data_IF_902534495942
#
_entry.id   IF_902534495942
#
_cell.length_a   1.000
_cell.length_b   1.000
_cell.length_c   1.000
_cell.angle_alpha   90.00
_cell.angle_beta   90.00
_cell.angle_gamma   90.00
#
_symmetry.space_group_name_H-M   'P 1'
#
loop_
_entity.id
_entity.type
_entity.pdbx_description
1 polymer ?
#
# COMPACT_ATOMS: atom_id res chain seq x y z
N UNK A 1 -19.06 19.49 15.30
CA UNK A 1 -17.51 18.36 15.19
C UNK A 1 -17.22 18.81 13.71
N UNK A 2 -16.50 19.80 13.73
CA UNK A 2 -16.08 20.54 12.23
C UNK A 2 -14.35 20.74 12.52
N UNK A 3 -14.19 20.06 13.37
CA UNK A 3 -12.31 20.39 13.54
C UNK A 3 -11.54 19.20 13.11
N UNK A 4 -11.49 18.64 11.69
CA UNK A 4 -10.44 17.67 11.36
C UNK A 4 -10.56 17.67 9.77
N UNK A 5 -10.77 18.29 9.12
CA UNK A 5 -10.38 18.80 7.57
C UNK A 5 -8.96 20.01 8.14
N UNK A 6 -7.80 18.85 8.58
CA UNK A 6 -6.45 19.91 7.87
C UNK A 6 -6.57 19.53 6.74
N UNK A 7 -6.90 21.07 5.73
CA UNK A 7 -6.76 21.25 4.02
C UNK A 7 -5.66 20.45 4.09
N UNK A 8 -5.68 19.26 3.18
CA UNK A 8 -3.55 19.34 2.22
C UNK A 8 -3.45 20.63 2.21
N UNK A 9 -2.22 20.77 2.28
CA UNK A 9 -1.36 21.94 2.01
C UNK A 9 -1.66 22.18 0.12
N UNK A 10 -2.50 22.91 0.46
CA UNK A 10 -3.71 23.11 -1.44
C UNK A 10 -2.42 23.86 -2.14
N UNK A 11 -1.91 23.07 -2.91
CA UNK A 11 -0.85 23.28 -3.91
C UNK A 11 0.65 22.10 -4.14
N UNK A 12 0.72 21.02 -3.85
CA UNK A 12 1.33 20.46 -3.70
C UNK A 12 1.26 19.35 -5.33
N UNK A 13 2.15 20.06 -6.35
CA UNK A 13 2.08 19.67 -7.63
C UNK A 13 2.38 17.67 -7.40
N UNK A 14 2.73 17.02 -6.60
CA UNK A 14 3.18 15.92 -5.98
C UNK A 14 2.60 15.43 -4.89
N UNK A 15 1.88 14.40 -5.17
CA UNK A 15 1.43 13.29 -4.32
C UNK A 15 2.39 12.95 -3.28
N UNK A 16 3.83 12.49 -3.67
CA UNK A 16 4.89 12.01 -3.19
C UNK A 16 6.26 12.63 -3.26
N UNK A 17 6.64 13.04 -2.55
CA UNK A 17 8.38 13.39 -2.67
C UNK A 17 9.59 12.78 -1.68
N UNK A 18 10.42 12.00 -2.17
CA UNK A 18 11.78 11.27 -1.67
C UNK A 18 12.69 12.14 -1.57
N UNK A 19 13.67 12.63 -0.45
CA UNK A 19 14.32 13.13 -0.99
C UNK A 19 15.51 12.57 0.46
N UNK A 20 17.05 12.09 -0.69
CA UNK A 20 17.85 11.14 -0.31
C UNK A 20 17.66 10.35 0.95
N UNK A 21 16.77 9.33 0.71
CA UNK A 21 16.15 8.55 1.44
C UNK A 21 17.08 7.22 1.45
N UNK A 22 17.98 6.95 2.70
CA UNK A 22 18.45 5.68 2.92
C UNK A 22 17.39 5.03 4.31
N UNK A 23 18.01 3.26 3.63
CA UNK A 23 18.10 2.77 4.51
C UNK A 23 18.85 1.59 4.69
N UNK A 24 19.76 1.26 6.05
CA UNK A 24 20.79 0.38 6.17
C UNK A 24 20.06 -0.66 7.21
N UNK A 25 20.64 -1.78 7.14
CA UNK A 25 20.34 -2.75 8.26
C UNK A 25 22.01 -3.05 9.25
N UNK A 26 22.00 -2.97 10.41
CA UNK A 26 22.93 -2.78 10.94
C UNK A 26 23.20 -4.57 11.10
N UNK A 27 24.35 -5.32 10.49
CA UNK A 27 25.28 -6.44 10.91
C UNK A 27 25.44 -6.67 11.97
N UNK A 28 24.84 -7.15 13.04
CA UNK A 28 25.27 -7.67 14.70
C UNK A 28 25.99 -8.78 14.45
N UNK A 29 27.28 -8.81 15.19
CA UNK A 29 28.27 -9.86 15.70
C UNK A 29 28.92 -9.63 17.11
N UNK A 30 28.72 -11.35 17.37
CA UNK A 30 29.39 -11.32 18.79
C UNK A 30 27.56 -11.44 19.70
N UNK A 31 28.33 -12.08 20.89
CA UNK A 31 27.74 -11.95 22.11
C UNK A 31 26.97 -11.07 23.00
N UNK A 32 27.70 -9.75 22.58
CA UNK A 32 27.38 -8.55 22.91
C UNK A 32 26.57 -7.84 21.35
N UNK A 33 26.33 -8.50 20.39
CA UNK A 33 25.77 -8.06 19.26
C UNK A 33 26.40 -6.63 18.97
N UNK A 34 27.62 -6.30 18.61
CA UNK A 34 28.07 -5.06 18.20
C UNK A 34 27.81 -5.40 17.21
N UNK A 35 27.88 -4.20 15.83
CA UNK A 35 27.31 -3.22 15.01
C UNK A 35 28.88 -3.79 14.29
N UNK A 36 28.88 -4.55 13.57
CA UNK A 36 30.36 -4.26 12.44
C UNK A 36 30.42 -4.24 10.93
N UNK A 37 28.76 -3.69 10.99
CA UNK A 37 28.60 -3.26 9.25
C UNK A 37 27.11 -3.25 8.87
N UNK A 38 27.18 -2.44 7.82
CA UNK A 38 25.40 -2.37 7.47
C UNK A 38 25.49 -3.33 5.86
N UNK A 39 24.08 -3.48 5.68
CA UNK A 39 23.66 -3.82 4.58
C UNK A 39 22.79 -2.17 3.93
N UNK A 40 23.47 -1.73 2.86
CA UNK A 40 22.88 -0.77 2.46
C UNK A 40 22.20 -1.12 1.18
N UNK A 41 20.62 -1.32 2.09
CA UNK A 41 18.88 -1.69 0.64
C UNK A 41 18.72 -0.73 0.31
N UNK A 42 18.54 0.79 0.71
CA UNK A 42 18.73 2.04 0.01
C UNK A 42 19.47 3.18 0.43
N UNK A 43 20.16 3.60 -0.48
CA UNK A 43 21.00 4.24 -0.33
C UNK A 43 21.33 5.68 -1.00
N UNK A 44 20.23 6.94 -0.54
CA UNK A 44 20.31 7.70 -1.38
C UNK A 44 19.40 8.30 -1.91
N UNK A 45 18.41 7.75 -2.54
CA UNK A 45 17.38 7.22 -3.45
C UNK A 45 16.73 8.92 -3.27
N UNK A 46 16.51 9.65 -4.30
CA UNK A 46 15.55 10.95 -4.42
C UNK A 46 14.42 10.60 -5.54
N UNK A 47 13.17 11.04 -5.53
CA UNK A 47 12.06 11.07 -6.72
C UNK A 47 11.09 11.78 -6.00
N UNK A 48 10.31 12.17 -7.20
CA UNK A 48 9.11 12.64 -6.94
C UNK A 48 8.19 12.24 -8.15
N UNK A 49 6.66 11.89 -7.45
CA UNK A 49 5.18 11.59 -7.95
C UNK A 49 4.44 12.33 -7.90
N UNK A 50 3.80 12.57 -9.00
CA UNK A 50 2.88 14.17 -9.57
C UNK A 50 1.57 13.17 -9.31
N UNK A 51 0.44 13.69 -8.67
CA UNK A 51 -1.11 13.25 -8.76
C UNK A 51 -1.16 12.81 -9.90
N UNK A 52 -1.89 11.38 -9.77
CA UNK A 52 -2.49 10.84 -10.67
C UNK A 52 -1.22 10.06 -11.57
N UNK A 53 -0.03 10.23 -11.65
CA UNK A 53 1.11 9.46 -12.27
C UNK A 53 1.40 7.69 -11.20
N UNK A 54 2.02 7.52 -12.19
CA UNK A 54 2.91 5.91 -12.54
C UNK A 54 4.10 5.74 -12.08
N UNK A 55 4.86 5.84 -11.23
CA UNK A 55 6.08 5.86 -11.60
C UNK A 55 6.95 4.07 -11.28
N UNK A 56 7.93 3.65 -12.35
CA UNK A 56 8.15 2.45 -12.23
C UNK A 56 9.08 2.16 -11.37
N UNK A 57 9.49 1.58 -10.39
CA UNK A 57 10.96 1.67 -9.79
C UNK A 57 11.60 -0.13 -10.70
N UNK A 58 12.52 0.07 -10.86
CA UNK A 58 13.18 -1.09 -11.83
C UNK A 58 14.90 -1.36 -11.30
N UNK A 59 14.73 -2.90 -11.40
CA UNK A 59 16.22 -3.51 -10.65
C UNK A 59 16.28 -4.90 -9.95
N UNK A 60 17.68 -5.52 -10.11
CA UNK A 60 17.57 -7.16 -10.28
C UNK A 60 16.94 -6.94 -9.05
N UNK A 61 16.98 -8.70 -8.61
CA UNK A 61 16.07 -9.13 -7.78
C UNK A 61 17.19 -9.24 -5.81
N UNK A 62 16.42 -8.56 -5.30
CA UNK A 62 16.84 -8.41 -4.23
C UNK A 62 17.95 -6.74 -4.01
N UNK A 63 17.83 -6.05 -4.83
CA UNK A 63 18.32 -3.93 -5.10
C UNK A 63 17.26 -3.39 -4.33
N UNK A 64 16.85 -3.57 -3.43
CA UNK A 64 16.22 -2.96 -2.46
C UNK A 64 14.78 -2.37 -2.87
N UNK A 65 14.26 -2.92 -3.59
CA UNK A 65 12.73 -2.12 -4.20
C UNK A 65 11.79 -2.58 -3.35
N UNK A 66 11.22 -3.63 -3.10
CA UNK A 66 10.55 -3.90 -1.91
C UNK A 66 10.86 -2.69 -0.64
N UNK A 67 12.38 -2.87 0.12
CA UNK A 67 12.88 -1.74 1.04
C UNK A 67 12.57 -0.32 0.59
N UNK A 68 12.73 -0.08 -0.54
CA UNK A 68 12.22 1.42 -0.56
C UNK A 68 10.81 1.72 -0.49
N UNK A 69 10.14 0.79 -1.06
CA UNK A 69 8.62 1.41 -0.91
C UNK A 69 8.09 1.01 0.63
N UNK A 70 8.30 -0.03 1.23
CA UNK A 70 8.04 -0.54 3.18
C UNK A 70 8.49 0.41 3.35
N UNK A 71 9.87 1.57 3.52
CA UNK A 71 10.63 2.35 4.13
C UNK A 71 9.46 3.44 3.84
N UNK A 72 9.19 4.28 2.33
CA UNK A 72 8.33 5.21 2.12
C UNK A 72 6.32 5.00 2.63
N UNK A 73 6.25 3.77 3.03
CA UNK A 73 5.40 4.08 3.80
C UNK A 73 5.42 3.88 5.37
N UNK A 74 6.78 3.96 5.81
CA UNK A 74 7.03 3.72 6.98
C UNK A 74 6.40 2.44 7.57
N UNK A 75 6.65 1.53 6.92
CA UNK A 75 6.79 -0.13 7.63
C UNK A 75 8.08 -0.61 8.11
N UNK A 76 8.48 -0.05 7.48
CA UNK A 76 10.28 0.21 7.86
C UNK A 76 10.84 1.52 8.62
N UNK A 77 11.32 1.61 9.74
CA UNK A 77 12.18 3.19 9.66
C UNK A 77 13.46 3.12 9.12
N UNK A 78 13.30 4.61 8.92
CA UNK A 78 14.44 5.16 7.78
C UNK A 78 15.48 5.12 8.50
N UNK A 79 16.80 5.45 7.89
CA UNK A 79 18.66 5.80 8.21
C UNK A 79 18.28 6.94 8.44
N UNK A 80 18.25 7.37 7.41
CA UNK A 80 18.09 9.17 6.88
C UNK A 80 17.26 9.38 5.85
N UNK A 81 17.04 10.82 5.52
CA UNK A 81 16.40 11.12 4.25
C UNK A 81 14.82 11.70 4.85
N UNK A 82 13.96 12.03 4.04
CA UNK A 82 12.90 12.74 3.95
C UNK A 82 12.00 11.78 3.08
N UNK A 83 10.37 11.92 3.95
CA UNK A 83 9.77 11.13 2.80
C UNK A 83 8.40 12.07 3.07
N UNK A 84 7.88 12.90 2.01
CA UNK A 84 6.45 13.69 2.30
C UNK A 84 5.64 13.19 1.30
N UNK A 85 3.99 13.07 2.02
CA UNK A 85 3.26 12.55 1.09
C UNK A 85 2.17 13.69 1.55
N UNK A 86 2.20 14.78 0.14
CA UNK A 86 1.31 15.92 0.19
C UNK A 86 1.81 16.84 0.92
N UNK A 87 3.64 16.88 1.22
CA UNK A 87 3.88 18.34 1.78
C UNK A 87 4.17 17.34 3.40
N UNK A 88 3.35 16.64 3.93
CA UNK A 88 3.55 15.93 5.14
C UNK A 88 4.74 15.01 5.55
N UNK A 89 6.05 15.59 6.39
CA UNK A 89 6.94 14.12 6.40
C UNK A 89 6.19 13.24 7.47
N UNK A 90 6.27 11.89 6.66
CA UNK A 90 6.07 10.63 7.13
C UNK A 90 6.59 10.48 8.44
N UNK A 91 7.44 10.40 8.52
CA UNK A 91 8.31 10.01 9.50
C UNK A 91 8.31 11.26 10.89
N UNK A 92 8.03 12.35 10.83
CA UNK A 92 7.50 13.42 11.55
C UNK A 92 6.93 13.00 12.25
N UNK A 93 5.57 12.23 12.08
CA UNK A 93 4.43 11.98 12.49
C UNK A 93 4.37 11.38 14.13
N UNK A 94 3.30 11.38 14.80
CA UNK A 94 3.44 10.56 16.17
C UNK A 94 2.57 9.44 16.02
N UNK A 95 2.52 8.12 16.65
CA UNK A 95 1.61 6.86 16.21
C UNK A 95 0.42 7.20 15.87
N UNK A 96 -0.12 7.79 16.87
CA UNK A 96 -1.73 8.57 16.19
C UNK A 96 -2.08 9.19 15.21
N UNK A 97 -1.19 9.80 14.68
CA UNK A 97 -1.03 10.35 13.47
C UNK A 97 -0.80 9.68 12.12
N UNK A 98 -0.07 9.24 12.28
CA UNK A 98 0.43 7.94 11.26
C UNK A 98 -0.39 7.01 11.74
N UNK A 99 -1.81 6.67 11.89
CA UNK A 99 -2.58 5.28 12.33
C UNK A 99 -3.85 6.57 11.31
N UNK A 100 -4.12 7.95 11.67
CA UNK A 100 -4.87 8.50 10.56
C UNK A 100 -4.59 8.35 9.43
N UNK A 101 -2.99 8.68 8.83
CA UNK A 101 -2.74 8.88 7.64
C UNK A 101 -2.23 7.41 6.81
N UNK A 102 -2.54 6.23 7.76
CA UNK A 102 -2.55 5.17 6.67
C UNK A 102 -3.82 4.84 5.89
N UNK A 103 -4.90 5.01 6.04
CA UNK A 103 -6.01 5.17 4.79
C UNK A 103 -5.28 5.47 3.89
N UNK A 104 -4.63 6.46 3.33
CA UNK A 104 -4.14 7.50 2.64
C UNK A 104 -3.16 6.71 1.74
N UNK A 105 -2.67 5.91 2.76
CA UNK A 105 -0.78 5.16 1.62
C UNK A 105 -0.91 3.52 2.08
N UNK A 106 -1.04 3.04 0.71
CA UNK A 106 -1.32 1.73 0.88
C UNK A 106 -0.59 0.80 0.56
N UNK A 107 -0.75 -0.28 0.11
CA UNK A 107 0.39 -1.62 -0.34
C UNK A 107 -0.05 -2.81 -0.79
N UNK A 108 -0.10 -3.03 -1.48
CA UNK A 108 -0.46 -4.05 -2.58
C UNK A 108 0.81 -4.96 -2.50
N UNK A 109 0.77 -6.38 -1.81
CA UNK A 109 2.19 -7.08 -1.66
C UNK A 109 2.20 -8.20 -2.65
N UNK A 110 3.36 -8.24 -2.87
CA UNK A 110 3.69 -9.58 -3.67
C UNK A 110 2.99 -10.91 -4.09
N UNK A 111 2.80 -11.19 -2.31
CA UNK A 111 2.46 -12.32 -2.13
C UNK A 111 0.64 -12.50 -2.20
N UNK A 112 -0.03 -12.52 -2.28
CA UNK A 112 -1.47 -12.41 -2.14
C UNK A 112 -1.73 -13.53 -1.39
N UNK A 113 -1.38 -14.86 -1.19
CA UNK A 113 -1.40 -15.78 -0.82
C UNK A 113 -1.63 -15.95 1.18
N UNK A 114 -0.26 -14.97 1.66
CA UNK A 114 0.17 -14.94 2.73
C UNK A 114 -0.17 -13.31 3.15
N UNK A 115 -0.74 -12.55 2.15
CA UNK A 115 -1.59 -11.19 2.68
C UNK A 115 -2.85 -11.49 3.03
N UNK A 116 -3.77 -12.43 2.77
CA UNK A 116 -5.05 -12.78 3.17
C UNK A 116 -5.16 -13.50 4.51
N UNK A 117 -6.14 -13.20 5.15
CA UNK A 117 -6.16 -14.25 6.45
C UNK A 117 -7.01 -15.07 5.75
N UNK A 118 -6.54 -16.42 6.40
CA UNK A 118 -7.18 -17.40 5.71
C UNK A 118 -8.71 -18.49 6.53
N UNK A 119 -9.05 -17.39 7.84
CA UNK A 119 -9.68 -17.33 8.72
C UNK A 119 -11.04 -16.22 8.47
N UNK A 120 -10.68 -15.79 7.52
CA UNK A 120 -12.23 -14.64 6.80
C UNK A 120 -12.68 -14.57 5.90
N UNK A 121 -13.90 -14.40 5.62
CA UNK A 121 -14.24 -14.06 4.40
C UNK A 121 -13.65 -13.14 3.63
N UNK A 122 -13.78 -12.63 2.53
CA UNK A 122 -13.28 -11.70 1.67
C UNK A 122 -13.78 -10.39 1.96
N UNK A 123 -15.25 -10.87 2.14
CA UNK A 123 -16.14 -9.15 2.46
C UNK A 123 -15.40 -8.33 3.83
N UNK A 124 -15.14 -9.47 4.88
CA UNK A 124 -14.37 -8.86 6.21
C UNK A 124 -13.15 -8.93 6.03
N UNK A 125 -12.12 -9.28 4.76
CA UNK A 125 -10.95 -8.79 5.10
C UNK A 125 -10.83 -7.62 4.03
N UNK A 126 -11.77 -7.02 3.25
CA UNK A 126 -11.79 -5.94 2.45
C UNK A 126 -12.35 -4.80 3.79
N UNK A 127 -13.15 -5.27 4.46
CA UNK A 127 -14.10 -4.16 5.36
C UNK A 127 -13.37 -4.34 6.19
N UNK A 128 -12.07 -4.82 7.08
CA UNK A 128 -11.73 -4.40 8.21
C UNK A 128 -11.39 -3.29 8.54
N UNK A 129 -10.36 -2.75 7.71
CA UNK A 129 -10.19 -1.79 7.52
C UNK A 129 -11.25 -0.35 7.34
N UNK A 130 -11.99 -0.54 6.56
CA UNK A 130 -13.26 0.30 6.23
C UNK A 130 -13.55 0.65 7.66
N UNK A 131 -14.22 -0.70 8.55
CA UNK A 131 -14.44 -0.46 10.08
C UNK A 131 -14.30 0.71 11.31
N UNK A 132 -12.53 0.10 11.29
CA UNK A 132 -11.88 0.66 11.50
C UNK A 132 -11.09 2.38 11.83
N UNK A 133 -11.57 2.51 10.49
CA UNK A 133 -11.30 3.87 10.16
C UNK A 133 -12.33 4.68 9.99
N UNK A 134 -13.36 4.29 10.12
CA UNK A 134 -14.87 4.50 9.65
C UNK A 134 -15.28 5.37 8.30
N UNK A 135 -14.66 4.91 7.47
CA UNK A 135 -14.91 5.52 5.95
C UNK A 135 -15.66 5.41 5.69
N UNK A 136 -17.00 4.85 5.98
CA UNK A 136 -18.87 5.00 5.64
C UNK A 136 -19.16 4.71 6.58
N UNK A 137 -20.32 5.59 6.99
CA UNK A 137 -21.66 5.15 8.01
C UNK A 137 -21.90 3.54 8.47
N UNK A 138 -22.21 3.01 9.38
CA UNK A 138 -22.15 1.38 9.37
C UNK A 138 -23.70 0.89 8.44
N UNK A 139 -24.02 1.72 7.90
CA UNK A 139 -25.33 1.60 7.46
C UNK A 139 -25.08 1.50 6.04
N UNK A 140 -24.18 2.20 5.43
CA UNK A 140 -23.73 2.04 3.74
C UNK A 140 -22.76 0.98 4.14
N UNK A 141 -22.06 0.04 5.16
CA UNK A 141 -20.67 -0.61 4.84
C UNK A 141 -21.12 -1.59 3.67
N UNK A 142 -22.34 -2.59 3.88
CA UNK A 142 -22.34 -3.59 3.27
C UNK A 142 -21.97 -3.16 1.69
N UNK A 143 -22.93 -2.00 1.14
CA UNK A 143 -23.21 -1.43 -0.11
C UNK A 143 -21.98 -1.14 -0.47
N UNK A 144 -21.23 -0.28 0.26
CA UNK A 144 -20.00 0.28 -0.21
C UNK A 144 -18.87 -0.79 -0.17
N UNK A 145 -19.02 -2.47 0.69
CA UNK A 145 -17.89 -3.59 0.19
C UNK A 145 -18.44 -4.25 -1.36
N UNK A 146 -19.55 -3.53 -1.52
CA UNK A 146 -20.15 -4.41 -2.25
C UNK A 146 -19.29 -3.71 -3.66
N UNK A 147 -19.53 -2.57 -3.75
CA UNK A 147 -18.69 -1.68 -5.03
C UNK A 147 -17.90 -1.99 -5.27
N UNK A 148 -16.76 -1.85 -4.44
CA UNK A 148 -15.43 -1.85 -4.11
C UNK A 148 -15.03 -3.44 -4.48
N UNK A 149 -15.71 -4.56 -4.35
CA UNK A 149 -15.46 -5.88 -4.98
C UNK A 149 -15.96 -6.02 -6.47
N UNK A 150 -16.90 -5.34 -6.69
CA UNK A 150 -17.26 -5.15 -8.22
C UNK A 150 -16.21 -4.23 -9.04
N UNK A 151 -15.80 -3.20 -8.51
CA UNK A 151 -15.16 -2.41 -9.49
C UNK A 151 -13.37 -3.12 -9.48
N UNK A 152 -13.29 -4.03 -8.55
CA UNK A 152 -12.20 -5.03 -8.77
C UNK A 152 -12.34 -6.28 -9.22
N UNK A 153 -13.54 -6.45 -10.27
CA UNK A 153 -14.32 -7.86 -10.95
C UNK A 153 -14.58 -9.15 -10.11
N UNK A 154 -15.09 -8.85 -9.03
CA UNK A 154 -15.04 -9.18 -7.95
C UNK A 154 -17.16 -9.12 -7.71
N UNK A 155 -17.41 -10.51 -8.20
CA UNK A 155 -18.93 -10.49 -8.02
C UNK A 155 -19.71 -10.39 -6.34
N UNK A 156 -20.83 -9.61 -5.96
CA UNK A 156 -21.53 -9.70 -4.88
C UNK A 156 -20.95 -11.28 -3.89
N UNK A 157 -21.96 -12.35 -4.48
CA UNK A 157 -21.60 -13.84 -4.05
C UNK A 157 -20.58 -14.65 -3.85
N UNK A 158 -19.94 -13.42 -3.94
CA UNK A 158 -17.54 -13.67 -3.29
C UNK A 158 -17.81 -13.48 -2.45
N UNK A 159 -18.68 -12.50 -1.33
CA UNK A 159 -18.67 -11.88 -0.25
C UNK A 159 -18.21 -12.84 1.01
N UNK A 160 -19.22 -13.76 1.07
CA UNK A 160 -18.75 -14.81 2.11
C UNK A 160 -17.86 -16.26 2.01
N UNK A 161 -16.98 -16.03 0.66
CA UNK A 161 -15.85 -16.80 0.51
C UNK A 161 -15.13 -16.67 1.21
N UNK A 162 -14.34 -17.42 1.46
CA UNK A 162 -13.14 -17.55 2.14
C UNK A 162 -11.91 -17.69 0.66
N UNK A 163 -10.37 -16.63 1.08
CA UNK A 163 -9.48 -16.86 0.36
C UNK A 163 -8.91 -18.09 -0.16
N UNK A 164 -8.91 -19.22 0.67
CA UNK A 164 -8.31 -20.36 -0.55
C UNK A 164 -9.36 -21.01 -1.39
N UNK A 165 -10.70 -20.73 -1.69
CA UNK A 165 -11.85 -20.92 -2.66
C UNK A 165 -11.13 -20.32 -4.43
N UNK A 166 -10.30 -19.32 -3.82
CA UNK A 166 -10.15 -18.71 -5.41
C UNK A 166 -8.75 -18.82 -5.90
N UNK A 167 -8.79 -18.45 -6.98
CA UNK A 167 -7.08 -18.79 -7.89
C UNK A 167 -6.43 -17.63 -7.42
N UNK A 168 -5.01 -17.44 -7.96
CA UNK A 168 -4.23 -16.38 -7.24
C UNK A 168 -4.82 -15.06 -8.03
N UNK A 169 -5.02 -15.13 -9.19
CA UNK A 169 -5.65 -13.92 -9.73
C UNK A 169 -6.53 -13.36 -9.10
N UNK A 170 -7.68 -13.90 -8.71
CA UNK A 170 -8.37 -13.39 -7.93
C UNK A 170 -8.60 -12.94 -6.69
N UNK A 171 -7.39 -13.93 -5.72
CA UNK A 171 -6.93 -13.12 -4.38
C UNK A 171 -6.22 -11.96 -4.61
N UNK A 172 -4.99 -11.88 -5.60
CA UNK A 172 -4.40 -10.06 -6.13
C UNK A 172 -5.71 -9.37 -6.35
N UNK A 173 -6.74 -9.63 -6.94
CA UNK A 173 -8.20 -8.70 -6.95
C UNK A 173 -8.71 -8.35 -5.53
N UNK A 174 -8.67 -9.29 -4.62
CA UNK A 174 -8.86 -8.80 -3.33
C UNK A 174 -8.24 -8.46 -2.32
N UNK A 175 -6.70 -8.60 -2.52
CA UNK A 175 -5.98 -7.58 -2.04
C UNK A 175 -6.19 -6.21 -2.32
N UNK A 176 -6.02 -6.14 -3.97
CA UNK A 176 -6.31 -4.63 -4.61
C UNK A 176 -7.69 -4.12 -4.20
N UNK A 177 -8.53 -4.81 -3.86
CA UNK A 177 -10.06 -4.44 -3.40
C UNK A 177 -9.65 -3.80 -1.95
N UNK A 178 -8.87 -4.70 -1.36
CA UNK A 178 -8.95 -4.26 0.08
C UNK A 178 -8.01 -3.12 0.45
N UNK A 179 -6.91 -2.92 -0.41
CA UNK A 179 -6.09 -1.80 -0.50
C UNK A 179 -7.45 -0.50 -1.31
N UNK A 180 -8.01 -0.58 -1.98
CA UNK A 180 -8.57 0.74 -2.51
C UNK A 180 -10.00 1.01 -1.52
N UNK A 181 -10.50 -0.19 -0.87
CA UNK A 181 -11.40 0.54 -0.17
C UNK A 181 -11.52 1.44 0.72
N UNK A 182 -9.89 1.69 1.18
CA UNK A 182 -9.57 2.73 2.21
C UNK A 182 -9.39 4.31 1.49
N UNK A 183 -9.79 4.46 -0.23
CA UNK A 183 -10.00 5.42 -0.81
C UNK A 183 -8.24 6.39 -0.52
N UNK A 184 -7.32 5.59 -1.04
CA UNK A 184 -5.85 6.06 -1.03
C UNK A 184 -5.26 7.06 -2.11
N UNK A 185 -4.69 7.95 -1.39
CA UNK A 185 -3.65 8.63 -2.26
C UNK A 185 -3.19 8.16 -3.12
N UNK A 186 -2.17 7.29 -2.50
CA UNK A 186 -0.55 6.78 -2.76
C UNK A 186 -0.77 5.24 -2.63
N UNK A 187 -0.72 4.28 -3.58
CA UNK A 187 -0.67 3.18 -3.03
C UNK A 187 1.19 2.80 -4.11
N UNK A 188 1.63 1.65 -3.34
CA UNK A 188 2.97 0.70 -3.50
C UNK A 188 2.50 -0.06 -3.90
N UNK A 189 2.54 -0.59 -5.14
CA UNK A 189 2.47 -2.15 -5.76
C UNK A 189 3.87 -2.75 -5.63
N UNK A 190 3.95 -3.75 -4.70
CA UNK A 190 5.13 -4.47 -4.70
C UNK A 190 5.17 -6.00 -5.02
N UNK A 191 5.93 -5.69 -6.83
CA UNK A 191 5.71 -6.72 -7.67
C UNK A 191 4.54 -7.70 -7.57
N UNK A 192 3.09 -6.52 -8.34
CA UNK A 192 1.45 -7.14 -8.01
C UNK A 192 1.49 -8.74 -8.89
N UNK A 193 2.26 -8.69 -9.43
CA UNK A 193 2.05 -9.25 -11.08
C UNK A 193 2.71 -10.92 -11.08
N UNK A 194 4.24 -10.47 -10.50
CA UNK A 194 4.92 -11.65 -10.23
C UNK A 194 4.82 -13.06 -9.90
N UNK A 195 4.19 -13.21 -9.52
CA UNK A 195 3.22 -14.64 -8.97
C UNK A 195 2.45 -15.23 -9.78
N UNK A 196 2.02 -14.62 -11.22
CA UNK A 196 0.51 -14.81 -11.53
C UNK A 196 1.27 -15.18 -13.18
N UNK A 197 0.17 -16.23 -13.88
CA UNK A 197 0.49 -16.16 -15.63
C UNK A 197 0.05 -15.18 -16.11
N UNK A 198 0.92 -14.91 -17.26
CA UNK A 198 0.97 -13.76 -18.01
C UNK A 198 -0.22 -13.47 -18.58
N UNK A 199 -1.33 -14.39 -18.70
CA UNK A 199 -2.27 -13.67 -19.40
C UNK A 199 -3.15 -12.95 -18.10
N UNK A 200 -3.61 -13.30 -17.01
CA UNK A 200 -3.65 -12.74 -16.08
C UNK A 200 -3.03 -11.41 -15.17
N UNK A 201 -1.54 -11.49 -15.51
CA UNK A 201 -0.90 -9.82 -15.53
C UNK A 201 -1.16 -9.06 -16.10
N UNK A 202 -1.54 -9.48 -17.13
CA UNK A 202 -2.24 -8.23 -18.48
C UNK A 202 -3.20 -7.41 -17.62
N UNK A 203 -4.32 -8.40 -17.18
CA UNK A 203 -5.58 -7.92 -16.56
C UNK A 203 -5.84 -7.19 -15.10
N UNK A 204 -4.49 -7.39 -14.27
CA UNK A 204 -4.30 -7.08 -12.95
C UNK A 204 -3.62 -5.44 -13.48
N UNK A 205 -2.62 -5.55 -14.72
CA UNK A 205 -1.94 -4.64 -15.22
C UNK A 205 -3.08 -3.27 -15.88
N UNK A 206 -3.67 -3.76 -16.36
CA UNK A 206 -5.14 -3.30 -16.80
C UNK A 206 -6.01 -2.83 -15.90
N UNK A 207 -6.84 -3.83 -15.04
CA UNK A 207 -7.45 -3.60 -13.83
C UNK A 207 -6.70 -1.71 -12.67
N UNK A 208 -5.40 -2.14 -12.31
CA UNK A 208 -4.82 -1.09 -11.71
C UNK A 208 -4.51 0.44 -12.31
N UNK A 209 -4.67 0.52 -13.93
CA UNK A 209 -4.29 1.37 -15.06
C UNK A 209 -5.63 2.14 -14.67
N UNK A 210 -6.58 1.26 -15.00
CA UNK A 210 -8.47 1.87 -14.66
C UNK A 210 -8.86 2.41 -13.12
N UNK A 211 -8.63 1.71 -12.70
CA UNK A 211 -8.53 2.35 -11.04
C UNK A 211 -7.80 3.66 -10.95
N UNK A 212 -6.88 3.96 -10.72
CA UNK A 212 -6.08 4.98 -11.12
C UNK A 212 -7.05 5.79 -12.28
N UNK A 213 -7.53 6.01 -13.30
CA UNK A 213 -7.59 6.82 -14.07
C UNK A 213 -9.42 7.28 -13.60
N UNK A 214 -9.72 6.30 -13.10
CA UNK A 214 -11.03 6.42 -12.24
C UNK A 214 -10.85 7.26 -11.28
N UNK A 215 -10.24 6.87 -10.48
CA UNK A 215 -9.29 7.67 -8.55
C UNK A 215 -9.41 8.75 -9.44
N UNK A 216 -8.40 9.17 -10.02
CA UNK A 216 -7.40 10.44 -10.54
C UNK A 216 -5.69 10.37 -9.56
#
# INVERSE_FOLDING_TARGET
MEEMKKEPAANSEYVLEVKNLVKWFPIKSGIIKKTVGNVKAVDGVSFKIRRGETMGLVGESGCGKSTCGRTILRLLEKTSGEVLLEGVDVFSLSKEELRKMRPRMQIVFQDPYSSLSPRLPIGEIIGEAVREHHIVPPEEFDDYITRVMEVCGLPEYYKERYPHEFSGGQRQRICIARALALSPDFIVCDEPVSALDVSIQAQIINLLRKLQKDSG
#
